data_IF_381749496679
#
_entry.id   IF_381749496679
#
_cell.length_a   1.000
_cell.length_b   1.000
_cell.length_c   1.000
_cell.angle_alpha   90.00
_cell.angle_beta   90.00
_cell.angle_gamma   90.00
#
_symmetry.space_group_name_H-M   'P 1'
#
loop_
_entity.id
_entity.type
_entity.pdbx_description
1 polymer ?
#
# COMPACT_ATOMS: atom_id res chain seq x y z
N UNK A 1 -8.68 8.70 6.46
CA UNK A 1 -7.96 9.03 7.27
C UNK A 1 -7.40 7.26 7.71
N UNK A 2 -7.11 7.08 8.82
CA UNK A 2 -6.36 6.33 8.90
C UNK A 2 -7.25 4.69 8.66
N UNK A 3 -8.33 4.82 8.53
CA UNK A 3 -9.06 3.47 8.06
C UNK A 3 -9.17 3.00 6.41
N UNK A 4 -8.96 4.39 5.94
CA UNK A 4 -8.62 3.52 4.54
C UNK A 4 -7.18 2.87 4.01
N UNK A 5 -6.46 3.75 4.76
CA UNK A 5 -4.74 3.17 5.03
C UNK A 5 -4.54 1.69 5.71
N UNK A 6 -5.37 1.51 6.44
CA UNK A 6 -5.25 0.55 7.12
C UNK A 6 -6.02 -1.03 6.41
N UNK A 7 -6.92 -0.44 5.56
CA UNK A 7 -7.86 -1.51 4.72
C UNK A 7 -6.82 -1.73 3.64
N UNK A 8 -6.33 -0.74 2.91
CA UNK A 8 -5.32 -0.79 1.75
C UNK A 8 -4.04 -2.05 2.33
N UNK A 9 -3.66 -1.47 3.87
CA UNK A 9 -2.43 -2.69 4.02
C UNK A 9 -2.89 -4.30 4.63
N UNK A 10 -4.66 -4.32 4.81
CA UNK A 10 -5.11 -5.25 4.90
C UNK A 10 -5.16 -6.10 3.44
N UNK A 11 -5.41 -5.04 2.48
CA UNK A 11 -5.24 -6.29 1.06
C UNK A 11 -4.21 -6.27 0.71
N UNK A 12 -3.23 -5.93 0.89
CA UNK A 12 -1.98 -6.19 0.80
C UNK A 12 -1.14 -7.28 1.45
N UNK A 13 -1.77 -7.59 2.71
CA UNK A 13 -1.46 -8.38 3.38
C UNK A 13 -2.12 -9.87 2.86
N UNK A 14 -3.51 -9.74 2.33
CA UNK A 14 -4.25 -10.74 1.70
C UNK A 14 -3.71 -11.19 0.74
N UNK A 15 -3.10 -10.72 0.12
CA UNK A 15 -2.68 -10.85 -1.19
C UNK A 15 -1.43 -11.01 -1.11
N UNK A 16 -0.71 -11.33 0.00
CA UNK A 16 0.77 -11.78 0.28
C UNK A 16 1.62 -10.83 -0.68
N UNK A 17 1.63 -9.69 -0.53
CA UNK A 17 2.66 -8.44 -0.65
C UNK A 17 3.72 -8.59 0.33
N UNK A 18 4.68 -8.11 -0.38
CA UNK A 18 5.73 -7.57 0.22
C UNK A 18 5.98 -6.43 0.49
N UNK A 19 6.04 -6.11 1.83
CA UNK A 19 6.40 -4.51 2.57
C UNK A 19 6.92 -3.82 1.63
N UNK A 20 8.47 -4.37 1.30
CA UNK A 20 8.97 -3.34 0.19
C UNK A 20 8.93 -2.89 -0.51
N UNK A 21 7.14 -3.84 -1.87
CA UNK A 21 7.05 -3.52 -3.01
C UNK A 21 6.11 -2.71 -2.79
N UNK A 22 5.15 -2.91 -1.90
CA UNK A 22 3.64 -2.43 -1.28
C UNK A 22 4.06 -0.69 -1.07
N UNK A 23 5.69 -0.33 -0.86
CA UNK A 23 6.11 1.11 -0.68
C UNK A 23 6.43 1.49 -1.63
N UNK A 24 7.26 0.61 -2.73
CA UNK A 24 7.73 0.89 -4.25
C UNK A 24 6.12 1.67 -4.85
N UNK A 25 5.23 1.15 -4.49
CA UNK A 25 3.99 1.21 -5.84
C UNK A 25 3.27 2.44 -4.68
N UNK A 26 3.64 2.71 -3.03
CA UNK A 26 3.39 4.00 -2.40
C UNK A 26 3.94 4.96 -3.32
N UNK A 27 5.18 5.16 -3.39
CA UNK A 27 6.34 6.16 -3.97
C UNK A 27 5.86 6.48 -5.19
N UNK A 28 5.51 5.49 -5.96
CA UNK A 28 5.11 5.66 -7.31
C UNK A 28 3.95 6.90 -7.69
N UNK A 29 3.15 6.23 -6.87
CA UNK A 29 2.09 6.93 -6.82
C UNK A 29 1.62 8.27 -6.43
N UNK A 30 2.53 8.27 -5.38
CA UNK A 30 3.06 9.46 -4.83
C UNK A 30 3.43 10.54 -5.73
N UNK A 31 4.36 10.39 -6.49
CA UNK A 31 4.66 11.04 -8.05
C UNK A 31 3.85 11.33 -9.13
N UNK A 32 2.57 10.55 -8.99
CA UNK A 32 1.47 10.55 -10.35
C UNK A 32 0.25 11.29 -9.45
N UNK A 33 0.57 11.41 -8.06
CA UNK A 33 -0.72 12.14 -7.81
C UNK A 33 -0.81 13.33 -6.95
#
# INVERSE_FOLDING_TARGET
LRENLENCIQSAKMLQLDKDYLLQLVNDEWENL
#
